data_IF_542148249184
#
_entry.id   IF_542148249184
#
_cell.length_a   1.000
_cell.length_b   1.000
_cell.length_c   1.000
_cell.angle_alpha   90.00
_cell.angle_beta   90.00
_cell.angle_gamma   90.00
#
_symmetry.space_group_name_H-M   'P 1'
#
loop_
_entity.id
_entity.type
_entity.pdbx_description
1 polymer ?
#
# COMPACT_ATOMS: atom_id res chain seq x y z
N UNK A 1 -14.39 -39.25 -1.59
CA UNK A 1 -13.31 -38.23 -2.03
C UNK A 1 -13.37 -37.56 -1.60
N UNK A 2 -13.36 -36.97 -0.53
CA UNK A 2 -13.49 -35.64 0.51
C UNK A 2 -12.66 -34.17 -0.62
N UNK A 3 -13.54 -33.90 -1.31
CA UNK A 3 -12.90 -32.61 -1.42
C UNK A 3 -12.90 -31.45 -0.49
N UNK A 4 -11.34 -31.48 -0.51
CA UNK A 4 -10.84 -30.58 0.83
C UNK A 4 -10.14 -29.40 -0.09
N UNK A 5 -11.51 -28.64 -0.39
CA UNK A 5 -11.48 -27.20 -0.99
C UNK A 5 -10.57 -27.07 -0.07
N UNK A 6 -8.98 -26.10 -0.23
CA UNK A 6 -8.00 -25.57 0.05
C UNK A 6 -8.41 -23.82 0.46
N UNK A 7 -9.02 -23.90 1.31
CA UNK A 7 -9.89 -23.04 1.97
C UNK A 7 -8.77 -21.99 2.77
N UNK A 8 -8.91 -21.03 2.10
CA UNK A 8 -7.37 -19.73 2.19
C UNK A 8 -7.93 -19.24 3.24
N UNK A 9 -7.27 -19.09 4.82
CA UNK A 9 -7.27 -18.34 5.69
C UNK A 9 -8.08 -19.58 7.29
N UNK A 10 -8.67 -18.71 7.98
CA UNK A 10 -8.56 -19.63 9.00
C UNK A 10 -10.21 -19.60 9.38
N UNK A 11 -10.92 -20.74 10.68
CA UNK A 11 -12.11 -21.09 10.52
C UNK A 11 -12.45 -20.12 11.69
N UNK A 12 -13.49 -20.21 12.43
CA UNK A 12 -13.81 -19.66 13.38
C UNK A 12 -13.15 -19.71 14.77
N UNK A 13 -12.78 -18.62 15.47
CA UNK A 13 -11.92 -18.85 16.67
C UNK A 13 -12.18 -19.09 18.00
N UNK A 14 -11.50 -20.35 18.39
CA UNK A 14 -12.15 -21.01 19.68
C UNK A 14 -12.42 -20.49 20.65
N UNK A 15 -13.32 -20.83 21.43
CA UNK A 15 -13.36 -19.85 23.12
C UNK A 15 -12.38 -20.38 23.69
N UNK A 16 -11.79 -19.57 24.79
CA UNK A 16 -12.50 -18.08 25.09
C UNK A 16 -11.69 -17.18 23.93
N UNK A 17 -12.72 -16.30 23.75
CA UNK A 17 -12.31 -15.53 22.68
C UNK A 17 -11.24 -14.32 22.97
N UNK A 18 -10.06 -13.98 22.41
CA UNK A 18 -9.03 -12.85 22.58
C UNK A 18 -9.91 -11.57 23.08
N UNK A 19 -9.09 -11.09 24.25
CA UNK A 19 -9.81 -9.53 24.65
C UNK A 19 -8.89 -8.60 24.05
N UNK A 20 -9.55 -7.45 23.86
CA UNK A 20 -8.78 -6.57 22.94
C UNK A 20 -10.00 -5.71 21.94
N UNK A 21 -8.89 -4.82 21.90
CA UNK A 21 -10.31 -3.13 21.05
C UNK A 21 -9.88 -3.79 19.36
N UNK A 22 -8.60 -4.33 18.87
CA UNK A 22 -8.37 -4.62 18.02
C UNK A 22 -9.02 -5.66 17.08
N UNK A 23 -9.49 -6.61 18.05
CA UNK A 23 -10.40 -8.36 17.34
C UNK A 23 -11.39 -6.98 16.68
N UNK A 24 -11.99 -7.94 15.67
CA UNK A 24 -13.42 -8.00 15.08
C UNK A 24 -14.24 -9.16 15.21
N UNK A 25 -15.73 -8.65 16.48
CA UNK A 25 -16.52 -10.22 16.69
C UNK A 25 -16.98 -10.98 15.65
N UNK A 26 -17.25 -10.03 13.98
CA UNK A 26 -17.68 -10.69 12.82
C UNK A 26 -16.37 -11.99 13.11
N UNK A 27 -15.47 -11.25 12.51
CA UNK A 27 -14.48 -12.44 12.00
C UNK A 27 -14.37 -13.78 12.96
N UNK A 28 -14.21 -13.54 14.64
CA UNK A 28 -14.16 -14.29 15.78
C UNK A 28 -15.09 -15.19 15.33
N UNK A 29 -16.45 -14.79 15.35
CA UNK A 29 -17.49 -15.81 14.86
C UNK A 29 -17.10 -16.92 13.54
N UNK A 30 -17.00 -16.16 12.75
CA UNK A 30 -17.19 -16.45 11.20
C UNK A 30 -15.80 -17.17 10.55
N UNK A 31 -14.92 -16.84 11.39
CA UNK A 31 -13.35 -17.32 10.51
C UNK A 31 -12.76 -15.95 9.81
N UNK A 32 -11.78 -15.95 9.49
CA UNK A 32 -10.93 -14.78 8.86
C UNK A 32 -10.28 -15.65 7.52
N UNK A 33 -10.97 -15.37 6.46
CA UNK A 33 -10.67 -16.17 4.98
C UNK A 33 -9.51 -14.64 4.14
N UNK A 34 -8.92 -13.47 4.75
CA UNK A 34 -8.21 -12.52 4.61
C UNK A 34 -6.54 -12.87 4.33
N UNK A 35 -6.04 -12.99 3.17
CA UNK A 35 -4.14 -13.05 3.41
C UNK A 35 -3.67 -12.21 4.31
N UNK A 36 -4.22 -11.96 5.14
CA UNK A 36 -3.02 -11.97 6.73
C UNK A 36 -2.02 -12.26 7.07
N UNK A 37 -1.14 -12.06 7.58
CA UNK A 37 0.07 -12.29 8.75
C UNK A 37 -1.15 -13.20 9.91
N UNK A 38 -0.51 -14.39 10.16
CA UNK A 38 -1.55 -14.76 11.32
C UNK A 38 -1.52 -13.99 12.39
N UNK A 39 -0.66 -13.27 13.23
CA UNK A 39 -0.53 -12.52 14.45
C UNK A 39 -1.84 -11.00 13.88
N UNK A 40 -2.30 -11.08 12.76
CA UNK A 40 -3.51 -10.11 12.66
C UNK A 40 -4.75 -10.82 12.67
N UNK A 41 -4.40 -12.28 12.57
CA UNK A 41 -6.30 -12.82 12.36
C UNK A 41 -7.06 -12.70 13.31
N UNK A 42 -8.58 -11.83 12.81
CA UNK A 42 -9.34 -11.70 13.36
C UNK A 42 -9.25 -9.94 13.74
N UNK A 43 -8.27 -9.18 13.29
CA UNK A 43 -8.04 -8.14 13.67
C UNK A 43 -9.26 -7.19 12.99
N UNK A 44 -9.71 -6.03 13.38
CA UNK A 44 -9.96 -5.12 12.45
C UNK A 44 -8.85 -4.49 11.12
N UNK A 45 -9.51 -4.22 10.17
CA UNK A 45 -8.62 -3.55 9.36
C UNK A 45 -7.77 -2.54 9.72
N UNK A 46 -8.39 -0.79 10.55
CA UNK A 46 -7.93 -0.50 11.23
C UNK A 46 -7.12 -0.24 12.16
N UNK A 47 -7.22 -1.34 12.61
CA UNK A 47 -6.08 -2.26 14.38
C UNK A 47 -4.92 -2.62 13.09
N UNK A 48 -4.94 -3.30 11.98
CA UNK A 48 -3.64 -3.59 11.38
C UNK A 48 -3.37 -2.61 10.24
N UNK A 49 -3.83 -1.36 10.14
CA UNK A 49 -3.35 -0.13 9.71
C UNK A 49 -2.22 0.54 10.70
N UNK A 50 -2.97 0.77 11.86
CA UNK A 50 -2.15 1.38 12.90
C UNK A 50 -1.02 0.79 13.77
N UNK A 51 -0.78 -0.52 13.55
CA UNK A 51 0.13 -1.49 13.90
C UNK A 51 1.12 -0.94 12.53
N UNK A 52 0.81 -1.41 11.39
CA UNK A 52 1.81 -0.95 10.47
C UNK A 52 2.47 -0.16 10.55
N UNK A 53 1.22 0.95 10.65
CA UNK A 53 1.95 2.58 10.47
C UNK A 53 3.24 3.07 11.01
N UNK A 54 2.94 2.36 13.27
CA UNK A 54 4.01 2.38 13.90
C UNK A 54 5.07 1.58 13.24
N UNK A 55 5.73 1.18 12.22
CA UNK A 55 6.32 0.29 11.78
C UNK A 55 6.63 0.30 10.24
N UNK A 56 6.53 1.63 9.81
CA UNK A 56 6.31 1.71 8.51
C UNK A 56 7.86 2.70 8.06
N UNK A 57 8.49 1.91 7.06
CA UNK A 57 9.47 2.56 6.29
C UNK A 57 9.81 4.11 6.33
N UNK A 58 10.46 4.82 6.10
CA UNK A 58 10.33 5.99 6.58
C UNK A 58 10.49 6.46 4.88
N UNK A 59 9.67 6.01 3.78
CA UNK A 59 9.59 6.04 2.42
C UNK A 59 7.90 6.25 2.23
N UNK A 60 7.68 7.15 1.46
CA UNK A 60 6.57 7.13 0.86
C UNK A 60 6.90 6.77 -0.86
N UNK A 61 5.35 6.55 -1.23
CA UNK A 61 5.72 6.29 -3.13
C UNK A 61 4.54 7.35 -3.62
N UNK A 62 4.71 8.02 -4.66
CA UNK A 62 4.07 9.01 -5.36
C UNK A 62 3.75 8.28 -6.76
N UNK A 63 2.72 8.29 -7.47
CA UNK A 63 2.08 7.37 -8.57
C UNK A 63 1.59 8.28 -9.57
N UNK A 64 1.91 8.86 -10.64
CA UNK A 64 1.39 9.84 -11.98
C UNK A 64 -0.05 8.85 -12.56
N UNK A 65 -1.31 9.03 -12.42
CA UNK A 65 -2.26 9.05 -13.14
C UNK A 65 -3.06 9.48 -14.09
N UNK A 66 -2.43 9.57 -15.20
CA UNK A 66 -2.43 10.37 -16.37
C UNK A 66 -3.30 9.77 -17.39
N UNK A 67 -2.83 8.30 -17.62
CA UNK A 67 -3.56 7.61 -18.17
C UNK A 67 -3.73 6.27 -17.91
N UNK A 68 -4.59 5.66 -17.95
CA UNK A 68 -4.94 4.28 -17.09
C UNK A 68 -4.36 3.01 -16.98
N UNK A 69 -3.19 3.43 -15.98
CA UNK A 69 -2.10 2.30 -15.73
C UNK A 69 -2.49 1.41 -15.44
N UNK A 70 -2.07 -0.19 -15.83
CA UNK A 70 -2.47 -1.33 -15.22
C UNK A 70 -1.58 -1.60 -13.91
N UNK A 71 -0.20 -0.63 -14.32
CA UNK A 71 1.02 -1.01 -13.02
C UNK A 71 0.90 -0.54 -11.69
N UNK A 72 -0.22 0.79 -11.66
CA UNK A 72 -0.78 1.09 -10.51
C UNK A 72 -0.63 0.19 -9.31
N UNK A 73 -1.60 -0.83 -9.69
CA UNK A 73 -2.28 -2.33 -8.48
C UNK A 73 -0.91 -2.57 -7.94
N UNK A 74 -0.24 -3.00 -8.97
CA UNK A 74 1.65 -3.70 -8.51
C UNK A 74 2.32 -2.70 -7.74
N UNK A 75 2.55 -1.67 -7.85
CA UNK A 75 3.21 -0.84 -7.17
C UNK A 75 2.84 -0.85 -5.79
N UNK A 76 1.33 -0.27 -5.73
CA UNK A 76 0.44 -0.30 -4.52
C UNK A 76 1.38 -1.43 -3.60
N UNK A 77 0.51 -3.07 -4.11
CA UNK A 77 0.90 -4.30 -3.86
C UNK A 77 2.70 -4.19 -2.83
N UNK A 78 3.47 -3.97 -4.21
CA UNK A 78 4.60 -3.75 -3.68
C UNK A 78 4.92 -2.97 -2.39
N UNK A 79 4.54 -1.64 -2.32
CA UNK A 79 4.88 -0.52 -1.62
C UNK A 79 3.83 -1.43 0.10
N UNK A 80 3.06 -2.19 -0.15
CA UNK A 80 2.49 -2.71 0.88
C UNK A 80 3.35 -3.70 1.70
N UNK A 81 4.10 -4.64 0.07
CA UNK A 81 4.81 -5.60 0.73
C UNK A 81 6.24 -4.69 1.41
N UNK A 82 6.97 -3.92 1.13
CA UNK A 82 7.38 -2.83 1.94
C UNK A 82 6.96 -2.15 2.81
N UNK A 83 5.85 -2.10 3.29
CA UNK A 83 5.41 -1.52 4.98
C UNK A 83 5.83 0.09 4.54
N UNK A 84 5.64 0.85 3.39
CA UNK A 84 6.22 2.15 2.68
C UNK A 84 5.13 3.11 3.71
N UNK A 85 5.17 4.38 4.13
CA UNK A 85 4.47 4.90 4.79
C UNK A 85 2.93 5.73 4.49
N UNK A 86 3.11 5.80 3.51
CA UNK A 86 2.28 6.53 2.10
C UNK A 86 1.99 5.80 0.99
N UNK A 87 1.74 5.82 0.37
CA UNK A 87 1.17 5.88 -1.25
C UNK A 87 -0.10 7.38 -1.72
N UNK A 88 0.73 7.91 -3.34
CA UNK A 88 0.28 8.66 -2.93
C UNK A 88 -0.34 9.25 -4.49
N UNK A 89 -1.28 9.03 -4.91
CA UNK A 89 -1.99 8.87 -6.32
C UNK A 89 -2.30 10.02 -7.24
N UNK A 90 -1.21 10.97 -8.16
CA UNK A 90 -1.42 12.21 -8.72
C UNK A 90 -2.54 11.91 -9.97
N UNK A 91 -3.37 12.88 -10.14
CA UNK A 91 -4.37 12.88 -11.29
C UNK A 91 -5.52 12.37 -11.13
N UNK A 92 -5.78 11.21 -12.18
CA UNK A 92 -7.48 10.52 -12.49
C UNK A 92 -8.01 9.80 -10.16
N UNK A 93 -8.69 9.62 -10.05
CA UNK A 93 -8.56 8.97 -8.58
C UNK A 93 -9.02 7.56 -8.71
N UNK A 94 -9.52 6.84 -10.32
CA UNK A 94 -9.59 5.79 -9.95
C UNK A 94 -8.29 5.06 -10.82
N UNK A 95 -7.87 4.12 -10.44
CA UNK A 95 -7.03 3.04 -10.86
C UNK A 95 -7.84 1.91 -11.01
N UNK A 96 -6.83 0.64 -11.87
CA UNK A 96 -6.89 -0.93 -11.32
C UNK A 96 -6.74 -1.46 -10.00
N UNK A 97 -7.49 -1.32 -9.21
CA UNK A 97 -7.52 -2.41 -7.86
C UNK A 97 -7.18 -3.45 -8.19
N UNK A 98 -6.98 -4.10 -9.24
CA UNK A 98 -6.55 -5.66 -9.27
C UNK A 98 -5.38 -6.14 -8.72
N UNK A 99 -4.42 -5.55 -9.63
CA UNK A 99 -3.20 -5.81 -9.31
C UNK A 99 -2.44 -5.16 -7.81
N UNK A 100 -3.45 -4.90 -6.94
CA UNK A 100 -3.00 -4.70 -5.23
C UNK A 100 -3.51 -5.60 -4.56
N UNK A 101 -4.52 -6.60 -5.20
CA UNK A 101 -4.71 -7.84 -4.60
C UNK A 101 -5.46 -7.61 -3.01
N UNK A 102 -6.09 -6.36 -2.92
CA UNK A 102 -6.56 -5.54 -1.79
C UNK A 102 -5.63 -5.61 -0.81
N UNK A 103 -4.55 -5.46 -1.19
CA UNK A 103 -3.57 -4.73 0.16
C UNK A 103 -3.23 -2.95 0.26
N UNK A 104 -3.88 -2.28 -0.48
CA UNK A 104 -4.51 -1.04 -0.68
C UNK A 104 -5.72 -1.18 0.40
N UNK A 105 -6.44 -1.70 1.25
CA UNK A 105 -6.77 -1.78 2.39
C UNK A 105 -6.34 -1.16 3.71
N UNK A 106 -4.65 -1.98 3.72
CA UNK A 106 -3.88 -1.73 4.87
C UNK A 106 -2.65 -0.18 4.83
N UNK A 107 -2.87 0.09 3.55
CA UNK A 107 -2.09 1.38 3.24
C UNK A 107 -2.80 2.70 3.39
N UNK A 108 -1.94 3.55 3.57
CA UNK A 108 -2.50 4.99 3.75
C UNK A 108 -2.67 5.59 2.37
N UNK A 109 -3.23 5.61 1.53
CA UNK A 109 -3.03 6.30 0.46
C UNK A 109 -3.87 7.53 0.42
N UNK A 110 -3.05 8.56 -0.30
CA UNK A 110 -3.43 9.97 -0.88
C UNK A 110 -4.01 10.14 -2.21
N UNK A 111 -5.12 11.32 -2.22
CA UNK A 111 -5.13 11.21 -3.61
C UNK A 111 -5.39 12.58 -4.13
N UNK A 112 -4.18 13.24 -4.70
CA UNK A 112 -4.05 14.67 -5.34
C UNK A 112 -4.42 14.54 -6.70
N UNK A 113 -5.30 15.87 -6.90
CA UNK A 113 -5.94 16.42 -8.43
C UNK A 113 -5.21 16.61 -9.15
N UNK A 114 -3.74 17.05 -8.49
CA UNK A 114 -3.10 17.96 -9.84
C UNK A 114 -1.65 18.09 -8.79
N UNK A 115 -0.71 18.38 -9.55
CA UNK A 115 0.94 17.82 -9.31
C UNK A 115 1.22 19.14 -7.90
N UNK A 116 0.74 20.63 -8.08
CA UNK A 116 0.37 21.20 -7.06
C UNK A 116 -0.29 20.89 -5.81
N UNK A 117 -1.44 20.45 -6.24
CA UNK A 117 -1.68 19.76 -4.60
C UNK A 117 -1.08 19.00 -4.22
N UNK A 118 0.16 17.97 -4.55
CA UNK A 118 0.54 16.88 -4.10
C UNK A 118 1.91 17.36 -3.52
N UNK A 119 2.71 19.05 -4.14
CA UNK A 119 3.57 19.92 -3.77
C UNK A 119 3.36 20.07 -2.55
N UNK A 120 2.12 20.84 -2.52
CA UNK A 120 1.21 21.59 -1.36
C UNK A 120 1.46 21.16 -0.17
N UNK A 121 0.90 19.38 -0.85
CA UNK A 121 0.99 18.58 0.84
C UNK A 121 2.23 18.04 1.47
N UNK A 122 2.78 17.89 0.12
CA UNK A 122 4.18 17.14 0.76
C UNK A 122 5.20 18.41 1.07
N UNK A 123 4.84 19.52 1.05
CA UNK A 123 6.29 20.94 1.44
C UNK A 123 7.06 20.01 2.48
N UNK A 124 8.25 20.72 2.20
CA UNK A 124 9.29 20.03 3.10
C UNK A 124 10.01 18.85 3.10
N UNK A 125 9.93 17.34 2.11
CA UNK A 125 9.85 16.23 1.70
C UNK A 125 11.07 16.40 0.76
N UNK A 126 11.71 15.46 0.86
CA UNK A 126 12.80 15.05 -0.71
C UNK A 126 11.80 14.22 -1.99
N UNK A 127 11.81 14.81 -3.10
CA UNK A 127 10.82 14.29 -3.47
C UNK A 127 12.02 13.91 -5.14
N UNK A 128 12.04 12.49 -5.24
CA UNK A 128 13.02 12.15 -6.45
C UNK A 128 12.06 11.70 -7.06
N UNK A 129 11.96 11.72 -8.25
CA UNK A 129 11.62 11.11 -9.80
C UNK A 129 12.35 10.68 -10.18
N UNK A 130 11.79 8.79 -10.74
CA UNK A 130 12.51 7.99 -10.67
C UNK A 130 12.31 7.48 -12.06
N UNK A 131 13.30 7.66 -13.14
CA UNK A 131 12.76 7.54 -14.45
C UNK A 131 14.11 7.46 -15.23
N UNK A 132 14.65 6.81 -16.43
CA UNK A 132 15.31 6.25 -17.04
C UNK A 132 15.62 6.98 -18.25
N UNK A 133 16.12 8.99 -18.07
CA UNK A 133 16.48 9.89 -18.94
C UNK A 133 17.51 10.31 -18.43
N UNK A 134 18.47 10.87 -19.80
CA UNK A 134 19.84 11.28 -19.85
C UNK A 134 20.34 12.02 -18.48
N UNK A 135 21.32 12.07 -17.82
CA UNK A 135 21.81 12.60 -16.82
C UNK A 135 21.10 11.84 -15.47
N UNK A 136 19.68 11.13 -15.78
CA UNK A 136 19.56 10.48 -14.46
C UNK A 136 20.78 9.40 -13.76
N UNK A 137 20.44 9.47 -12.57
CA UNK A 137 21.59 8.85 -11.37
C UNK A 137 21.23 7.16 -10.98
N UNK A 138 22.25 6.62 -11.25
CA UNK A 138 21.70 4.84 -10.91
C UNK A 138 21.34 5.70 -9.59
N UNK A 139 20.23 4.12 -9.34
CA UNK A 139 19.47 4.26 -7.85
C UNK A 139 20.40 3.57 -6.88
N UNK A 140 21.16 2.29 -7.36
CA UNK A 140 22.13 1.64 -6.47
C UNK A 140 22.93 2.45 -6.00
N UNK A 141 23.79 3.90 -6.50
CA UNK A 141 24.86 4.75 -6.29
C UNK A 141 24.29 6.10 -5.22
N UNK A 142 22.94 6.55 -5.24
CA UNK A 142 22.02 6.92 -4.57
C UNK A 142 21.78 7.13 -3.28
N UNK A 143 22.13 7.64 -2.59
CA UNK A 143 21.87 7.63 -0.74
C UNK A 143 20.63 8.30 -0.54
N UNK A 144 19.29 7.25 -0.51
CA UNK A 144 18.28 8.22 -0.67
C UNK A 144 17.86 8.70 0.83
N UNK A 145 17.36 9.85 1.05
CA UNK A 145 17.30 10.40 2.24
C UNK A 145 16.24 9.76 2.88
N UNK A 146 16.16 9.53 4.21
CA UNK A 146 15.45 9.38 4.87
C UNK A 146 13.87 10.63 4.71
N UNK A 147 12.33 10.03 5.08
CA UNK A 147 11.89 10.84 4.60
C UNK A 147 11.62 11.65 3.08
N UNK A 148 11.69 10.54 2.47
CA UNK A 148 11.75 11.41 0.50
C UNK A 148 10.58 10.73 -0.10
N UNK A 149 10.15 10.93 -0.98
CA UNK A 149 9.13 10.60 -1.88
C UNK A 149 9.18 10.11 -3.14
N UNK A 150 9.69 8.65 -3.81
CA UNK A 150 9.94 8.45 -5.07
C UNK A 150 8.69 8.83 -5.87
N UNK A 151 8.72 9.68 -7.01
CA UNK A 151 7.95 9.34 -7.53
C UNK A 151 8.07 8.74 -8.91
N UNK A 152 6.94 8.02 -9.24
CA UNK A 152 7.05 7.17 -10.30
C UNK A 152 5.87 7.98 -11.39
N UNK A 153 6.20 8.05 -13.05
CA UNK A 153 5.82 8.79 -13.96
C UNK A 153 4.36 7.39 -14.64
N UNK A 154 3.85 7.59 -15.48
CA UNK A 154 2.93 6.89 -15.98
C UNK A 154 3.60 6.11 -17.44
N UNK A 155 3.22 4.92 -17.75
CA UNK A 155 3.97 4.04 -18.59
C UNK A 155 3.85 4.69 -20.05
N UNK A 156 5.02 4.91 -20.55
CA UNK A 156 5.39 5.80 -21.85
C UNK A 156 5.42 7.20 -21.98
N UNK A 157 5.05 8.22 -21.21
CA UNK A 157 5.35 9.87 -20.71
C UNK A 157 6.57 9.83 -19.97
N UNK A 158 6.47 8.48 -18.74
CA UNK A 158 7.62 9.23 -18.14
C UNK A 158 7.18 9.68 -17.03
N UNK A 159 7.72 10.51 -16.30
CA UNK A 159 7.48 11.57 -15.04
C UNK A 159 6.84 12.72 -15.62
N UNK A 160 6.39 13.73 -15.12
CA UNK A 160 5.79 15.30 -16.28
C UNK A 160 6.71 16.12 -15.49
#
# INVERSE_FOLDING_TARGET
MNNEVNRVGVGPCPKPWPTGDEYDKYLLENGDRRNVEDKYRYWKVEAIKADLTKRAVPLEIAIENWQHDFNIGTIVRNANAFNVRAVHIIGRRHWNRRGAMVTDAYLTINHHRTIDDFYIFTKGKVIIAVDNIPGAKSIYKYNIPKNSILVFGAEGPGVS
#
